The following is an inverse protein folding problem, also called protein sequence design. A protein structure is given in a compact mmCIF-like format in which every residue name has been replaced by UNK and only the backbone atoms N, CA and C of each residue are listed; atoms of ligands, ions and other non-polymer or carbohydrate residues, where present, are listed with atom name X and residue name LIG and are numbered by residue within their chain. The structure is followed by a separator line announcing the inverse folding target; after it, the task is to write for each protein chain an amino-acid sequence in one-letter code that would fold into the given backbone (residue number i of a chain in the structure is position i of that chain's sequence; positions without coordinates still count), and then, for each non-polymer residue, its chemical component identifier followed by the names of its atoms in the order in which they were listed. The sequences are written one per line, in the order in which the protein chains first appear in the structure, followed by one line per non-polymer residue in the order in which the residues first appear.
data_IF_673014554147
#
_entry.id   IF_673014554147
#
_cell.length_a   1.000
_cell.length_b   1.000
_cell.length_c   1.000
_cell.angle_alpha   90.00
_cell.angle_beta   90.00
_cell.angle_gamma   90.00
#
_symmetry.space_group_name_H-M   'P 1'
#
loop_
_entity.id
_entity.type
_entity.pdbx_description
1 polymer ?
#
# COMPACT_ATOMS: atom_id res chain seq x y z
N UNK A 1 24.68 -26.51 48.65
CA UNK A 1 25.50 -27.31 48.27
C UNK A 1 24.30 -27.76 46.71
N UNK A 2 24.98 -26.33 45.79
CA UNK A 2 25.84 -26.48 45.04
C UNK A 2 26.42 -27.51 43.45
N UNK A 3 25.74 -26.99 42.81
CA UNK A 3 26.10 -28.11 41.27
C UNK A 3 25.63 -26.80 40.41
N UNK A 4 26.15 -26.32 40.14
CA UNK A 4 25.90 -25.47 38.96
C UNK A 4 26.51 -25.90 37.45
N UNK A 5 25.83 -26.35 36.84
CA UNK A 5 26.53 -26.97 35.09
C UNK A 5 26.99 -25.99 34.26
N UNK A 6 28.01 -25.51 34.20
CA UNK A 6 27.92 -24.79 32.66
C UNK A 6 28.61 -25.54 31.23
N UNK A 7 27.60 -25.04 30.08
CA UNK A 7 27.39 -25.72 29.35
C UNK A 7 27.91 -24.57 28.34
N UNK A 8 29.15 -24.34 28.00
CA UNK A 8 30.34 -24.11 27.07
C UNK A 8 29.60 -24.65 25.45
N UNK A 9 29.44 -23.56 24.29
CA UNK A 9 29.20 -24.45 22.94
C UNK A 9 30.45 -23.12 22.09
N UNK A 10 30.84 -24.17 21.48
CA UNK A 10 31.73 -23.76 20.71
C UNK A 10 31.12 -22.96 19.48
N UNK A 11 32.29 -21.99 19.45
CA UNK A 11 31.91 -20.89 17.11
C UNK A 11 32.03 -22.02 16.55
N UNK A 12 31.62 -22.00 15.54
CA UNK A 12 31.66 -22.89 14.23
C UNK A 12 32.29 -22.00 12.93
N UNK A 13 33.14 -21.68 13.17
CA UNK A 13 33.56 -20.57 12.02
C UNK A 13 33.22 -21.23 10.27
N UNK A 14 32.42 -20.39 9.66
CA UNK A 14 31.73 -20.73 8.59
C UNK A 14 32.56 -20.33 7.14
N UNK A 15 33.38 -20.50 6.26
CA UNK A 15 33.89 -19.88 5.44
C UNK A 15 33.00 -19.55 4.39
N UNK A 16 33.56 -18.25 3.86
CA UNK A 16 32.74 -17.74 2.79
C UNK A 16 33.07 -17.80 1.37
N UNK A 17 33.05 -18.38 0.23
CA UNK A 17 33.53 -18.39 -0.93
C UNK A 17 33.41 -17.39 -1.82
N UNK A 18 34.22 -16.53 -2.18
CA UNK A 18 33.95 -15.30 -3.35
C UNK A 18 33.89 -16.02 -4.05
N UNK A 19 32.92 -15.45 -5.03
CA UNK A 19 32.93 -15.82 -6.66
C UNK A 19 32.55 -14.37 -7.57
N UNK A 20 33.96 -13.78 -7.72
CA UNK A 20 34.53 -12.85 -8.76
C UNK A 20 33.42 -12.96 -9.82
N UNK A 21 32.75 -12.48 -10.56
CA UNK A 21 33.01 -12.52 -12.31
C UNK A 21 31.76 -11.62 -12.70
N UNK A 22 32.56 -11.26 -13.61
CA UNK A 22 32.40 -10.30 -15.23
C UNK A 22 31.29 -9.06 -14.93
N UNK A 23 32.36 -7.87 -15.33
CA UNK A 23 31.51 -6.79 -16.13
C UNK A 23 31.14 -7.44 -17.31
N UNK A 24 30.40 -6.87 -18.17
CA UNK A 24 29.86 -6.87 -19.84
C UNK A 24 29.58 -5.35 -19.62
N UNK A 25 30.73 -4.73 -20.61
CA UNK A 25 29.85 -3.56 -21.30
C UNK A 25 29.77 -3.57 -22.73
N UNK A 26 28.02 -3.11 -22.45
CA UNK A 26 27.26 -3.12 -23.89
C UNK A 26 27.12 -1.40 -23.68
N UNK A 27 27.82 -0.84 -24.80
CA UNK A 27 28.13 0.51 -25.09
C UNK A 27 26.78 0.28 -26.48
N UNK A 28 25.58 1.36 -26.83
CA UNK A 28 25.06 1.32 -28.11
C UNK A 28 23.97 1.84 -27.67
N UNK A 29 23.00 3.25 -27.95
CA UNK A 29 23.53 3.72 -29.58
C UNK A 29 22.53 4.69 -29.42
N UNK A 30 22.20 6.20 -29.34
CA UNK A 30 22.03 7.86 -29.43
C UNK A 30 20.92 7.45 -30.71
N UNK A 31 19.56 8.05 -30.40
CA UNK A 31 18.68 8.58 -31.04
C UNK A 31 17.63 9.39 -30.59
N UNK A 32 18.33 10.78 -30.91
CA UNK A 32 17.09 11.91 -30.52
C UNK A 32 15.95 12.27 -31.49
N UNK A 33 14.97 12.32 -31.06
CA UNK A 33 13.90 12.62 -31.96
C UNK A 33 13.30 13.95 -31.38
N UNK A 34 13.58 15.36 -32.10
CA UNK A 34 12.90 16.18 -32.41
C UNK A 34 13.22 16.69 -33.91
N UNK A 35 11.87 17.45 -34.68
CA UNK A 35 10.87 18.42 -34.28
C UNK A 35 10.00 18.39 -35.10
N UNK A 36 8.60 18.69 -34.40
CA UNK A 36 7.85 19.76 -35.81
C UNK A 36 6.65 20.60 -35.04
N UNK A 37 6.90 21.96 -35.33
CA UNK A 37 5.73 22.50 -35.32
C UNK A 37 4.97 22.61 -36.39
N UNK A 38 3.71 22.49 -36.68
CA UNK A 38 2.63 23.03 -37.12
C UNK A 38 1.81 24.13 -36.79
N UNK A 39 1.83 25.40 -37.53
CA UNK A 39 0.68 26.24 -37.32
C UNK A 39 -0.63 25.58 -37.82
N UNK A 40 -1.73 26.57 -37.38
CA UNK A 40 -2.61 27.23 -38.77
C UNK A 40 -3.46 28.13 -37.71
N UNK A 41 -3.78 29.13 -38.25
CA UNK A 41 -4.40 30.20 -37.77
C UNK A 41 -6.13 30.05 -37.57
N UNK A 42 -7.00 30.59 -36.71
CA UNK A 42 -8.21 31.07 -37.46
C UNK A 42 -8.76 32.04 -36.39
N UNK A 43 -8.60 33.08 -36.70
CA UNK A 43 -9.57 34.35 -35.76
C UNK A 43 -11.23 34.15 -36.13
N UNK A 44 -11.72 34.45 -34.87
CA UNK A 44 -13.18 34.25 -34.59
C UNK A 44 -13.75 35.49 -33.70
N UNK A 45 -13.26 36.43 -34.16
CA UNK A 45 -14.04 37.99 -33.24
C UNK A 45 -15.69 38.05 -33.73
N UNK A 46 -15.97 37.80 -32.73
CA UNK A 46 -17.77 37.99 -32.48
C UNK A 46 -18.08 38.85 -31.47
N UNK A 47 -18.81 39.88 -31.10
CA UNK A 47 -19.12 40.95 -29.90
C UNK A 47 -20.35 40.01 -29.13
N UNK A 48 -20.35 40.39 -28.31
CA UNK A 48 -21.81 40.61 -27.49
C UNK A 48 -22.73 39.99 -27.20
N UNK A 49 -23.20 39.90 -25.83
CA UNK A 49 -24.74 40.14 -25.50
C UNK A 49 -24.45 39.58 -23.85
N UNK A 50 -24.74 40.33 -23.26
CA UNK A 50 -25.38 40.17 -21.52
C UNK A 50 -27.11 39.54 -22.14
N UNK A 51 -27.08 38.95 -20.84
CA UNK A 51 -27.95 39.59 -20.34
C UNK A 51 -27.63 38.46 -18.92
N UNK A 52 -27.90 39.55 -17.70
CA UNK A 52 -27.79 39.22 -15.76
C UNK A 52 -29.09 37.95 -16.33
N UNK A 53 -28.67 37.38 -14.79
CA UNK A 53 -29.76 36.27 -13.68
C UNK A 53 -29.78 35.21 -14.26
N UNK A 54 -29.43 34.12 -13.51
CA UNK A 54 -29.66 33.93 -12.31
C UNK A 54 -28.95 32.51 -12.05
N UNK A 55 -28.84 32.82 -10.43
CA UNK A 55 -28.10 32.09 -10.02
C UNK A 55 -28.64 30.60 -9.36
N UNK A 56 -28.65 29.91 -10.11
CA UNK A 56 -28.95 28.41 -8.95
C UNK A 56 -27.53 27.74 -8.54
N UNK A 57 -27.72 28.58 -7.27
CA UNK A 57 -26.75 27.56 -6.20
C UNK A 57 -27.14 26.17 -5.91
N UNK A 58 -26.62 25.23 -7.08
CA UNK A 58 -26.66 23.90 -6.71
C UNK A 58 -25.76 23.86 -5.74
N UNK A 59 -26.06 23.71 -4.26
CA UNK A 59 -25.72 23.25 -3.06
C UNK A 59 -25.05 22.10 -3.12
N UNK A 60 -24.15 21.51 -3.71
CA UNK A 60 -23.01 20.60 -3.53
C UNK A 60 -22.85 20.71 -1.71
N UNK A 61 -23.73 20.67 -1.01
CA UNK A 61 -23.43 20.60 0.40
C UNK A 61 -22.41 19.88 0.49
N UNK A 62 -21.09 20.32 0.29
CA UNK A 62 -20.00 19.64 1.01
C UNK A 62 -20.18 20.12 2.53
N UNK A 63 -20.59 18.21 2.96
CA UNK A 63 -20.77 18.52 4.85
C UNK A 63 -19.10 18.61 5.41
N UNK A 64 -19.20 20.35 5.48
CA UNK A 64 -18.05 20.44 6.56
C UNK A 64 -18.55 20.33 7.42
N UNK A 65 -17.92 18.76 7.96
CA UNK A 65 -18.37 18.16 9.45
C UNK A 65 -17.06 19.04 10.07
N UNK A 66 -17.85 20.09 10.78
CA UNK A 66 -17.52 20.96 11.75
C UNK A 66 -18.06 20.09 12.86
N UNK A 67 -16.78 19.60 13.66
CA UNK A 67 -17.19 18.35 14.77
C UNK A 67 -16.73 19.68 15.69
N UNK A 68 -18.10 20.75 16.89
CA UNK A 68 -17.52 21.47 17.44
C UNK A 68 -16.27 21.40 18.11
N UNK A 69 -15.86 22.59 18.85
CA UNK A 69 -14.73 23.11 19.82
C UNK A 69 -13.54 22.17 20.19
N UNK A 70 -12.71 23.29 19.24
CA UNK A 70 -11.10 22.97 20.01
C UNK A 70 -10.39 21.79 19.62
N UNK A 71 -10.29 21.26 18.54
CA UNK A 71 -9.70 20.09 18.06
C UNK A 71 -8.62 20.45 16.48
N UNK A 72 -7.60 20.13 16.65
CA UNK A 72 -6.56 20.68 15.38
C UNK A 72 -7.58 19.84 14.10
N UNK A 73 -8.24 20.66 13.14
CA UNK A 73 -8.99 20.25 12.37
C UNK A 73 -8.06 20.01 10.87
N UNK A 74 -8.01 18.64 10.28
CA UNK A 74 -7.29 18.03 9.62
C UNK A 74 -8.02 18.97 8.60
N UNK A 75 -7.17 19.94 7.57
CA UNK A 75 -8.05 20.64 6.63
C UNK A 75 -8.87 19.32 5.26
N UNK A 76 -8.99 20.10 4.76
CA UNK A 76 -10.04 19.42 3.37
C UNK A 76 -9.53 18.49 2.87
N UNK A 77 -8.27 19.19 1.83
CA UNK A 77 -7.12 18.35 1.33
C UNK A 77 -6.80 17.14 1.81
N UNK A 78 -6.28 17.51 3.59
CA UNK A 78 -5.83 16.64 4.43
C UNK A 78 -6.34 15.34 4.60
N UNK A 79 -7.98 15.79 4.79
CA UNK A 79 -8.86 14.42 5.11
C UNK A 79 -9.32 13.90 3.96
N UNK A 80 -9.49 14.57 2.44
CA UNK A 80 -9.76 13.88 1.51
C UNK A 80 -8.46 12.81 0.93
N UNK A 81 -7.49 12.99 1.53
CA UNK A 81 -5.97 12.28 1.17
C UNK A 81 -6.39 10.82 2.17
N UNK A 82 -6.98 10.81 3.49
CA UNK A 82 -7.25 10.59 4.48
C UNK A 82 -7.99 9.48 3.69
N UNK A 83 -9.54 9.58 3.63
CA UNK A 83 -10.13 8.97 3.39
C UNK A 83 -9.89 7.99 1.88
N UNK A 84 -9.54 8.21 1.12
CA UNK A 84 -8.40 7.66 0.27
C UNK A 84 -7.58 6.86 0.05
N UNK A 85 -6.89 7.01 1.19
CA UNK A 85 -5.96 5.78 2.44
C UNK A 85 -6.66 4.61 2.53
N UNK A 86 -7.53 5.03 3.57
CA UNK A 86 -8.30 4.65 4.66
C UNK A 86 -9.22 3.45 3.36
N UNK A 87 -9.79 4.23 2.04
CA UNK A 87 -10.84 3.06 1.37
C UNK A 87 -9.91 2.03 0.47
N UNK A 88 -8.73 2.56 0.47
CA UNK A 88 -7.14 1.67 -0.21
C UNK A 88 -7.10 0.42 0.64
N UNK A 89 -6.82 0.63 2.21
CA UNK A 89 -6.51 -0.21 2.74
C UNK A 89 -7.69 -1.05 3.47
N UNK A 90 -9.23 -0.95 2.83
CA UNK A 90 -10.22 -1.60 3.67
C UNK A 90 -10.28 -3.01 2.73
N UNK A 91 -9.33 -3.28 1.98
CA UNK A 91 -9.14 -5.04 1.61
C UNK A 91 -8.39 -6.01 2.35
N UNK A 92 -7.68 -4.96 3.08
CA UNK A 92 -6.41 -5.81 4.21
C UNK A 92 -7.11 -6.11 5.07
N UNK A 93 -8.21 -5.63 5.43
CA UNK A 93 -8.89 -5.86 6.88
C UNK A 93 -9.90 -7.56 6.66
N UNK A 94 -10.74 -7.15 5.13
CA UNK A 94 -10.77 -9.06 5.00
C UNK A 94 -9.89 -10.40 4.67
N UNK A 95 -8.48 -9.50 4.30
CA UNK A 95 -7.86 -10.48 4.68
C UNK A 95 -7.34 -11.21 5.93
N UNK A 96 -7.00 -10.47 6.90
CA UNK A 96 -6.96 -10.94 8.29
C UNK A 96 -8.10 -12.26 8.55
N UNK A 97 -9.35 -11.76 8.23
CA UNK A 97 -10.57 -12.31 8.45
C UNK A 97 -10.58 -13.83 7.60
N UNK A 98 -10.20 -13.94 6.34
CA UNK A 98 -10.50 -15.32 5.37
C UNK A 98 -9.09 -15.83 5.87
N UNK A 99 -7.76 -15.28 5.94
CA UNK A 99 -6.81 -15.78 6.63
C UNK A 99 -7.02 -16.55 8.02
N UNK A 100 -7.93 -16.11 8.89
CA UNK A 100 -8.38 -16.83 10.18
C UNK A 100 -9.28 -17.84 9.90
N UNK A 101 -9.97 -17.64 8.97
CA UNK A 101 -10.74 -18.73 8.01
C UNK A 101 -10.47 -19.49 7.28
N UNK A 102 -9.37 -19.45 6.63
CA UNK A 102 -8.52 -20.48 6.20
C UNK A 102 -7.45 -21.45 7.31
N UNK A 103 -7.05 -20.72 8.48
CA UNK A 103 -5.93 -21.32 9.36
C UNK A 103 -6.92 -22.18 10.18
N UNK A 104 -8.70 -21.86 10.46
CA UNK A 104 -9.76 -22.59 11.52
C UNK A 104 -9.96 -23.28 10.84
N UNK A 105 -10.54 -23.32 9.74
CA UNK A 105 -10.88 -24.56 8.47
C UNK A 105 -10.21 -25.31 7.45
N UNK A 106 -9.07 -25.20 7.27
CA UNK A 106 -8.00 -25.73 6.44
C UNK A 106 -8.90 -27.71 6.66
N UNK A 107 -9.55 -27.93 5.97
CA UNK A 107 -10.35 -29.49 6.12
C UNK A 107 -9.06 -30.24 6.15
N UNK A 108 -8.97 -31.31 6.60
CA UNK A 108 -7.90 -32.42 6.38
C UNK A 108 -7.47 -33.38 5.25
N UNK A 109 -8.62 -32.93 4.06
CA UNK A 109 -8.08 -33.46 2.91
C UNK A 109 -7.72 -33.09 2.25
N UNK A 110 -6.75 -33.37 1.06
CA UNK A 110 -5.70 -32.56 -0.21
C UNK A 110 -6.57 -31.02 -0.86
N UNK A 111 -7.26 -32.16 -0.98
CA UNK A 111 -8.52 -31.45 -2.16
C UNK A 111 -8.74 -29.83 -1.68
N UNK A 112 -9.25 -29.99 -0.34
CA UNK A 112 -10.18 -28.69 0.75
C UNK A 112 -8.86 -27.82 0.95
N UNK A 113 -7.57 -28.46 1.49
CA UNK A 113 -6.26 -27.50 1.06
C UNK A 113 -6.12 -26.39 0.19
N UNK A 114 -5.86 -27.22 -1.19
CA UNK A 114 -5.81 -27.10 -2.20
C UNK A 114 -6.82 -25.89 -2.14
N UNK A 115 -7.98 -26.26 -2.28
CA UNK A 115 -9.04 -25.28 -2.55
C UNK A 115 -8.72 -24.13 -2.04
N UNK A 116 -8.20 -24.13 -0.29
CA UNK A 116 -8.18 -22.64 0.52
C UNK A 116 -6.63 -22.24 0.00
N UNK A 117 -5.93 -22.67 -0.43
CA UNK A 117 -4.66 -21.96 -0.91
C UNK A 117 -4.81 -21.41 -2.17
N UNK A 118 -5.89 -21.73 -3.18
CA UNK A 118 -6.07 -21.22 -4.52
C UNK A 118 -7.47 -19.74 -4.19
N UNK A 119 -7.69 -20.10 -3.39
CA UNK A 119 -8.61 -18.96 -2.76
C UNK A 119 -7.61 -17.87 -2.05
N UNK A 120 -6.72 -18.14 -1.09
CA UNK A 120 -6.05 -17.09 -0.18
C UNK A 120 -5.09 -16.74 -1.41
N UNK A 121 -4.73 -17.61 -2.15
CA UNK A 121 -3.73 -17.22 -3.66
C UNK A 121 -4.45 -15.98 -4.19
N UNK A 122 -5.55 -15.95 -4.47
CA UNK A 122 -6.79 -15.33 -5.39
C UNK A 122 -6.83 -13.68 -4.40
N UNK A 123 -6.84 -13.97 -3.25
CA UNK A 123 -7.19 -12.79 -2.61
C UNK A 123 -5.61 -12.04 -2.32
N UNK A 124 -5.02 -12.52 -2.46
CA UNK A 124 -3.71 -12.03 -1.56
C UNK A 124 -3.18 -11.17 -3.26
N UNK A 125 -3.67 -11.60 -4.36
CA UNK A 125 -3.15 -11.15 -5.82
C UNK A 125 -4.42 -9.81 -5.84
N UNK A 126 -5.81 -9.62 -5.27
CA UNK A 126 -6.98 -9.11 -6.15
C UNK A 126 -6.22 -7.98 -4.44
N UNK A 127 -5.86 -8.08 -3.51
CA UNK A 127 -5.24 -7.07 -2.12
C UNK A 127 -4.24 -6.70 -3.17
N UNK A 128 -3.34 -7.15 -3.39
CA UNK A 128 -2.05 -6.79 -4.03
C UNK A 128 -2.11 -5.70 -4.64
N UNK A 129 -3.39 -6.19 -5.87
CA UNK A 129 -3.76 -4.92 -6.93
C UNK A 129 -4.29 -4.07 -6.49
N UNK A 130 -5.26 -4.15 -5.83
CA UNK A 130 -5.60 -3.38 -4.55
C UNK A 130 -4.77 -1.91 -4.03
N UNK A 131 -4.15 -2.62 -3.49
CA UNK A 131 -3.27 -2.19 -3.09
C UNK A 131 -2.09 -0.63 -4.03
N UNK A 132 -1.70 -1.36 -5.24
CA UNK A 132 -1.04 -0.68 -6.06
C UNK A 132 -1.61 0.65 -6.64
N UNK A 133 -2.71 0.09 -6.76
CA UNK A 133 -3.93 1.21 -7.25
C UNK A 133 -4.12 2.14 -5.91
N UNK A 134 -4.26 1.80 -5.11
CA UNK A 134 -4.65 2.78 -4.14
C UNK A 134 -3.23 3.32 -3.64
N UNK A 135 -1.87 3.13 -3.67
CA UNK A 135 -0.60 3.87 -3.93
C UNK A 135 -0.76 4.54 -4.86
N UNK A 136 -0.71 4.60 -6.08
CA UNK A 136 -1.00 5.13 -6.99
C UNK A 136 -2.14 6.37 -7.14
N UNK A 137 -2.89 6.25 -6.06
CA UNK A 137 -3.84 6.93 -6.41
C UNK A 137 -3.66 8.21 -5.56
N UNK A 138 -3.24 7.59 -4.13
CA UNK A 138 -2.19 8.85 -3.14
C UNK A 138 -1.54 9.24 -3.60
N UNK A 139 -0.62 8.64 -4.64
CA UNK A 139 0.69 9.58 -5.29
C UNK A 139 0.26 10.74 -6.08
N UNK A 140 -0.97 10.16 -6.80
CA UNK A 140 -1.80 11.54 -7.78
C UNK A 140 -2.00 12.71 -6.66
N UNK A 141 -2.87 12.34 -4.99
CA UNK A 141 -3.53 13.45 -4.80
C UNK A 141 -2.05 14.31 -3.91
N UNK A 142 -2.64 15.21 -4.30
CA UNK A 142 -1.95 16.44 -3.05
C UNK A 142 -2.05 16.01 -1.78
N UNK A 143 -0.39 16.45 -1.58
CA UNK A 143 -0.47 16.00 -0.29
C UNK A 143 -0.64 16.43 1.41
N UNK A 144 -0.68 15.84 1.94
CA UNK A 144 -1.26 16.27 3.01
C UNK A 144 -0.48 17.93 3.72
N UNK A 145 -1.13 18.99 4.32
CA UNK A 145 -0.29 20.62 4.70
C UNK A 145 -0.17 20.60 6.08
N UNK A 146 -0.07 19.82 6.77
CA UNK A 146 0.43 19.59 8.25
C UNK A 146 1.67 19.32 8.17
N UNK A 147 2.61 19.25 9.23
CA UNK A 147 4.08 19.07 9.35
C UNK A 147 4.56 17.90 9.30
N UNK A 148 5.28 17.16 8.27
CA UNK A 148 5.69 16.00 7.87
C UNK A 148 4.56 14.92 6.91
N UNK A 149 3.91 15.65 6.21
CA UNK A 149 2.51 15.37 5.23
C UNK A 149 3.01 15.01 3.88
N UNK A 150 3.99 15.38 3.70
CA UNK A 150 4.95 15.51 2.11
C UNK A 150 5.29 14.08 2.32
N UNK A 151 5.87 14.24 3.42
CA UNK A 151 6.68 12.48 3.99
C UNK A 151 6.27 11.14 3.96
N UNK A 152 4.71 11.78 4.60
CA UNK A 152 3.79 10.70 4.78
C UNK A 152 2.74 10.48 3.25
N UNK A 153 2.86 11.41 2.39
CA UNK A 153 2.40 11.28 1.64
C UNK A 153 3.32 10.42 -0.11
N UNK A 154 4.44 10.34 0.18
CA UNK A 154 5.41 9.83 -0.26
C UNK A 154 5.57 8.51 0.23
N UNK A 155 5.56 8.04 1.94
CA UNK A 155 6.12 6.42 2.27
C UNK A 155 4.90 6.00 1.73
N UNK A 156 3.47 6.67 2.56
CA UNK A 156 2.34 5.57 2.07
C UNK A 156 2.29 5.02 0.58
N UNK A 157 2.18 5.82 -0.15
CA UNK A 157 2.27 5.61 -1.62
C UNK A 157 3.14 4.47 -2.13
N UNK A 158 4.42 4.96 -2.00
CA UNK A 158 5.41 3.83 -1.78
C UNK A 158 5.35 2.67 -1.60
N UNK A 159 4.80 2.38 -0.12
CA UNK A 159 4.61 1.56 0.85
C UNK A 159 3.49 0.47 0.49
N UNK A 160 2.24 1.31 0.18
CA UNK A 160 1.34 0.38 -0.67
C UNK A 160 1.50 -0.18 -1.87
N UNK A 161 1.85 0.62 -2.54
CA UNK A 161 2.84 0.32 -4.34
C UNK A 161 3.70 -1.17 -3.88
N UNK A 162 4.37 -0.84 -3.64
CA UNK A 162 5.47 -2.09 -2.80
C UNK A 162 4.66 -3.18 -2.18
N UNK A 163 4.03 -3.09 -1.16
CA UNK A 163 3.56 -3.78 -0.37
C UNK A 163 2.62 -4.64 -1.61
N UNK A 164 1.67 -3.79 -2.15
CA UNK A 164 0.75 -4.48 -3.04
C UNK A 164 1.54 -5.39 -3.75
N UNK A 165 2.50 -4.88 -4.69
CA UNK A 165 3.36 -6.30 -5.52
C UNK A 165 3.50 -7.17 -5.03
N UNK A 166 4.42 -6.92 -3.67
CA UNK A 166 4.56 -8.11 -3.06
C UNK A 166 3.31 -9.11 -2.50
N UNK A 167 2.14 -9.01 -2.43
CA UNK A 167 1.01 -9.52 -2.24
C UNK A 167 0.65 -10.41 -3.27
N UNK A 168 0.73 -9.32 -4.80
CA UNK A 168 0.67 -10.09 -5.93
C UNK A 168 1.84 -11.61 -6.20
N UNK A 169 2.60 -11.04 -5.90
CA UNK A 169 3.95 -12.10 -5.97
C UNK A 169 3.78 -13.50 -5.14
N UNK A 170 3.51 -12.94 -3.65
CA UNK A 170 3.29 -13.99 -3.23
C UNK A 170 1.90 -14.59 -3.34
N UNK A 171 0.69 -14.14 -3.93
CA UNK A 171 -0.53 -15.10 -4.22
C UNK A 171 0.10 -15.65 -5.58
N UNK A 172 1.04 -15.15 -6.79
CA UNK A 172 1.48 -16.31 -7.51
C UNK A 172 2.25 -17.92 -6.95
N UNK A 173 3.09 -17.50 -5.79
CA UNK A 173 3.89 -17.96 -5.34
C UNK A 173 2.84 -19.38 -4.64
N UNK A 174 1.59 -18.70 -3.85
CA UNK A 174 1.10 -19.82 -3.20
C UNK A 174 -0.07 -20.72 -4.23
N UNK A 175 -0.19 -19.69 -5.54
CA UNK A 175 -0.61 -20.74 -6.92
C UNK A 175 -0.35 -21.87 -7.03
N UNK A 176 0.96 -21.53 -7.14
CA UNK A 176 1.76 -22.74 -7.38
C UNK A 176 2.20 -23.57 -6.43
N UNK A 177 1.85 -23.54 -5.44
CA UNK A 177 2.42 -24.13 -4.38
C UNK A 177 2.05 -25.97 -4.14
N UNK A 178 2.73 -26.59 -4.00
CA UNK A 178 2.47 -28.33 -3.61
C UNK A 178 2.10 -28.24 -1.94
N UNK A 179 0.56 -28.39 -1.92
CA UNK A 179 -0.36 -28.60 -0.65
C UNK A 179 0.69 -29.78 0.54
N UNK A 180 1.30 -30.57 -0.19
CA UNK A 180 1.95 -31.47 1.24
C UNK A 180 3.93 -30.92 1.21
N UNK A 181 3.62 -29.65 -0.01
CA UNK A 181 5.25 -29.05 1.36
C UNK A 181 4.83 -28.16 1.91
N UNK A 182 4.92 -28.45 3.31
CA UNK A 182 4.37 -27.31 4.18
C UNK A 182 5.94 -26.85 4.76
N UNK A 183 7.13 -27.09 4.12
CA UNK A 183 8.25 -26.01 4.10
C UNK A 183 8.09 -24.71 3.37
N UNK A 184 7.95 -25.08 2.55
CA UNK A 184 7.45 -24.06 0.96
C UNK A 184 6.33 -23.34 1.72
N UNK A 185 5.22 -23.79 2.21
CA UNK A 185 4.34 -23.07 2.47
C UNK A 185 4.97 -21.84 3.74
N UNK A 186 5.42 -22.20 4.92
CA UNK A 186 5.82 -21.93 5.60
C UNK A 186 6.77 -20.71 5.51
N UNK A 187 7.62 -21.04 4.87
CA UNK A 187 8.54 -20.44 4.05
C UNK A 187 8.31 -18.78 3.14
N UNK A 188 6.71 -19.15 2.77
CA UNK A 188 6.58 -18.09 1.67
C UNK A 188 5.46 -17.14 3.08
N UNK A 189 4.63 -17.97 4.04
CA UNK A 189 3.99 -17.13 5.02
C UNK A 189 5.09 -16.43 5.52
N UNK A 190 6.09 -16.83 5.94
CA UNK A 190 6.95 -16.09 6.97
C UNK A 190 7.63 -14.71 5.96
N UNK A 191 7.93 -15.22 4.94
CA UNK A 191 8.11 -14.21 3.99
C UNK A 191 7.50 -12.83 3.90
N UNK A 192 5.97 -13.26 3.35
CA UNK A 192 4.82 -12.24 3.38
C UNK A 192 4.91 -11.68 4.73
N UNK A 193 4.90 -12.08 6.10
CA UNK A 193 5.05 -11.62 6.99
C UNK A 193 5.61 -10.43 7.03
N UNK A 194 7.28 -10.99 7.03
CA UNK A 194 8.53 -10.19 7.19
C UNK A 194 8.04 -8.45 5.94
N UNK A 195 7.63 -8.80 5.32
CA UNK A 195 7.05 -8.04 4.18
C UNK A 195 6.41 -7.22 4.59
N UNK A 196 5.03 -7.28 5.19
CA UNK A 196 3.99 -6.63 6.07
C UNK A 196 4.50 -6.03 7.31
N UNK A 197 5.28 -6.46 8.25
CA UNK A 197 6.38 -5.60 9.61
C UNK A 197 7.09 -5.14 8.78
N UNK A 198 7.82 -4.70 7.55
CA UNK A 198 9.08 -4.10 6.87
C UNK A 198 8.01 -2.41 6.72
N UNK A 199 6.59 -2.79 6.13
CA UNK A 199 5.97 -1.90 5.49
C UNK A 199 5.50 -1.35 6.77
N UNK A 200 5.23 -1.95 7.74
CA UNK A 200 4.28 -1.31 9.15
C UNK A 200 5.91 -0.19 9.76
N UNK A 201 6.80 -0.80 9.81
CA UNK A 201 7.61 -0.30 10.72
C UNK A 201 8.05 1.21 10.14
N UNK A 202 7.87 1.16 7.99
CA UNK A 202 8.26 2.21 7.59
C UNK A 202 6.89 3.07 7.73
N UNK A 203 6.00 2.94 8.19
CA UNK A 203 4.67 3.78 8.30
C UNK A 203 5.00 4.38 10.27
N UNK A 204 5.30 3.55 10.78
CA UNK A 204 5.42 3.65 12.46
C UNK A 204 6.74 4.47 12.45
N UNK A 205 7.58 4.58 11.67
CA UNK A 205 8.49 5.45 11.65
C UNK A 205 8.19 6.91 11.06
N UNK A 206 6.89 6.91 10.85
CA UNK A 206 6.31 8.80 10.59
C UNK A 206 5.75 9.09 11.85
N UNK A 207 6.34 9.87 12.50
CA UNK A 207 5.63 10.17 13.97
C UNK A 207 4.73 10.87 13.56
N UNK A 208 3.94 10.60 13.61
CA UNK A 208 1.83 11.21 13.53
C UNK A 208 1.92 11.64 14.92
N UNK A 209 1.19 12.93 14.85
CA UNK A 209 1.38 13.75 16.06
C UNK A 209 -0.05 12.96 16.27
N UNK A 210 -0.09 12.94 17.80
CA UNK A 210 -1.26 12.85 18.33
C UNK A 210 -2.64 12.62 18.15
N UNK A 211 -2.48 13.76 17.60
CA UNK A 211 -3.91 15.19 17.36
C UNK A 211 -4.23 14.27 15.45
N UNK A 212 -3.11 14.14 14.88
CA UNK A 212 -3.66 13.68 13.48
C UNK A 212 -4.01 12.39 13.60
N UNK A 213 -3.36 11.29 14.32
CA UNK A 213 -3.78 10.29 14.63
C UNK A 213 -5.30 9.99 15.02
N UNK A 214 -5.64 10.91 16.34
CA UNK A 214 -6.78 11.15 16.58
C UNK A 214 -8.01 11.94 15.47
N UNK A 215 -7.87 12.66 14.80
CA UNK A 215 -8.64 12.75 13.58
C UNK A 215 -8.80 12.04 12.51
N UNK A 216 -7.61 11.54 11.90
CA UNK A 216 -7.52 10.27 11.20
C UNK A 216 -8.54 8.82 11.43
N UNK A 217 -8.57 8.81 13.31
CA UNK A 217 -9.81 8.20 13.64
C UNK A 217 -11.25 8.12 13.39
N UNK A 218 -11.13 9.60 13.14
CA UNK A 218 -12.85 10.00 13.06
C UNK A 218 -13.46 10.50 11.52
N UNK A 219 -12.31 9.97 10.45
CA UNK A 219 -12.78 9.69 9.46
C UNK A 219 -13.48 8.47 9.09
N UNK A 220 -15.09 8.41 8.67
CA UNK A 220 -15.54 7.47 8.57
C UNK A 220 -14.89 6.30 7.43
N UNK A 221 -14.38 6.70 6.47
CA UNK A 221 -13.87 5.94 5.51
C UNK A 221 -12.72 4.35 6.87
N UNK A 222 -12.10 5.12 7.65
CA UNK A 222 -10.94 4.68 8.32
C UNK A 222 -11.77 3.80 9.94
N UNK A 223 -12.75 4.20 10.08
CA UNK A 223 -13.55 3.29 11.85
C UNK A 223 -13.41 1.71 10.92
N UNK A 224 -13.63 1.76 10.18
CA UNK A 224 -13.45 -0.08 9.55
C UNK A 224 -11.96 -0.66 9.52
N UNK A 225 -10.84 0.30 9.76
CA UNK A 225 -9.33 -0.32 10.21
C UNK A 225 -8.96 -0.20 11.91
N UNK A 226 -9.94 0.32 12.12
CA UNK A 226 -9.41 0.50 13.91
C UNK A 226 -9.97 -0.83 14.79
#
# INVERSE_FOLDING_TARGET
MSSSASSTSAAASITQPSSTAAQTSGTAGSTAATPSSAAAPSEGQSSGSDPSATASRSGSGSASTTVGGTTTALDARSTAWFEQACTGLAPLTRLDDEFSKISAGATSTPKGKQQALAAFATLLRTTGAGLVQAGQKLGSLPAPTFEGGSKLAATASQGLTRTGQAFTKYGQQFSTLDVNDAAAGRQILGNLQKTTEEAGKALQGLDLSPEVSRAVARIPACASLS
#
